data_IF_565232824585
#
_entry.id   IF_565232824585
#
_cell.length_a   1.000
_cell.length_b   1.000
_cell.length_c   1.000
_cell.angle_alpha   90.00
_cell.angle_beta   90.00
_cell.angle_gamma   90.00
#
_symmetry.space_group_name_H-M   'P 1'
#
loop_
_entity.id
_entity.type
_entity.pdbx_description
1 polymer ?
#
# COMPACT_ATOMS: atom_id res chain seq x y z
N UNK A 1 -28.02 -26.62 -43.98
CA UNK A 1 -29.03 -27.33 -43.95
C UNK A 1 -29.86 -26.80 -42.65
N UNK A 2 -31.15 -26.45 -43.11
CA UNK A 2 -32.35 -26.28 -41.81
C UNK A 2 -33.32 -26.03 -41.83
N UNK A 3 -33.72 -27.22 -40.45
CA UNK A 3 -35.27 -27.98 -40.33
C UNK A 3 -36.11 -27.68 -39.62
N UNK A 4 -36.92 -26.79 -39.52
CA UNK A 4 -37.85 -26.61 -38.90
C UNK A 4 -39.38 -27.41 -38.93
N UNK A 5 -39.87 -27.80 -38.44
CA UNK A 5 -41.24 -28.17 -38.03
C UNK A 5 -41.90 -27.76 -37.19
N UNK A 6 -43.64 -27.36 -37.54
CA UNK A 6 -44.67 -26.82 -37.11
C UNK A 6 -45.32 -26.81 -35.96
N UNK A 7 -45.93 -26.51 -35.03
CA UNK A 7 -47.08 -26.65 -34.25
C UNK A 7 -48.69 -27.06 -35.35
N UNK A 8 -49.67 -27.76 -34.35
CA UNK A 8 -50.76 -27.11 -34.43
C UNK A 8 -51.41 -27.42 -33.13
N UNK A 9 -52.28 -26.03 -32.54
CA UNK A 9 -53.98 -26.06 -32.04
C UNK A 9 -54.34 -27.40 -31.43
N UNK A 10 -55.33 -26.29 -30.24
CA UNK A 10 -55.49 -25.42 -29.62
C UNK A 10 -57.49 -26.18 -29.83
N UNK A 11 -57.95 -25.48 -28.16
CA UNK A 11 -59.16 -26.05 -27.96
C UNK A 11 -59.82 -25.05 -27.42
N UNK A 12 -60.99 -24.55 -27.11
CA UNK A 12 -61.89 -23.82 -26.19
C UNK A 12 -63.22 -23.90 -25.69
N UNK A 13 -63.19 -22.09 -24.89
CA UNK A 13 -64.28 -22.04 -23.88
C UNK A 13 -65.06 -23.01 -23.29
N UNK A 14 -65.54 -21.98 -22.01
CA UNK A 14 -66.95 -21.85 -21.49
C UNK A 14 -66.43 -21.53 -19.68
N UNK A 15 -67.98 -20.81 -19.41
CA UNK A 15 -68.18 -19.47 -18.56
C UNK A 15 -69.54 -20.24 -17.42
N UNK A 16 -69.54 -19.72 -16.37
CA UNK A 16 -69.95 -18.46 -15.99
C UNK A 16 -69.07 -17.86 -14.06
N UNK A 17 -69.97 -18.18 -13.45
CA UNK A 17 -69.62 -17.38 -12.06
C UNK A 17 -70.12 -17.95 -11.19
N UNK A 18 -69.45 -17.39 -9.97
CA UNK A 18 -69.40 -16.87 -8.44
C UNK A 18 -68.91 -16.56 -7.22
N UNK A 19 -69.52 -15.98 -6.77
CA UNK A 19 -69.18 -14.99 -5.28
C UNK A 19 -68.40 -14.50 -5.70
N UNK A 20 -68.33 -13.35 -4.79
CA UNK A 20 -67.85 -11.79 -3.80
C UNK A 20 -67.68 -12.05 -2.07
N UNK A 21 -66.65 -11.87 -1.57
CA UNK A 21 -66.84 -12.06 -0.18
C UNK A 21 -66.70 -10.50 0.32
N UNK A 22 -67.32 -10.02 0.93
CA UNK A 22 -66.46 -8.36 1.63
C UNK A 22 -65.70 -8.96 2.77
N UNK A 23 -64.73 -8.63 2.88
CA UNK A 23 -63.98 -8.60 3.91
C UNK A 23 -63.75 -7.35 4.69
N UNK A 24 -64.09 -7.22 6.03
CA UNK A 24 -64.21 -5.75 6.24
C UNK A 24 -62.72 -5.65 7.54
N UNK A 25 -62.21 -4.09 6.64
CA UNK A 25 -61.27 -3.79 7.20
C UNK A 25 -61.59 -2.48 8.17
N UNK A 26 -61.15 -3.09 9.67
CA UNK A 26 -61.22 -2.31 11.32
C UNK A 26 -59.99 -1.33 11.04
N UNK A 27 -60.31 -0.59 10.63
CA UNK A 27 -59.30 0.76 10.86
C UNK A 27 -58.85 1.23 12.14
N UNK A 28 -57.29 0.63 12.79
CA UNK A 28 -56.37 0.52 13.88
C UNK A 28 -56.13 1.95 13.90
N UNK A 29 -56.57 3.10 14.90
CA UNK A 29 -55.66 4.48 15.08
C UNK A 29 -54.32 4.19 15.10
N UNK A 30 -53.95 4.70 14.21
CA UNK A 30 -52.02 5.03 14.50
C UNK A 30 -52.06 5.64 15.44
N UNK A 31 -51.28 6.12 16.82
CA UNK A 31 -50.92 7.24 17.41
C UNK A 31 -49.60 7.95 16.94
N UNK A 32 -49.67 9.39 17.02
CA UNK A 32 -48.35 9.53 15.95
C UNK A 32 -47.44 9.68 16.94
N UNK A 33 -46.29 9.01 16.86
CA UNK A 33 -45.17 8.54 17.05
C UNK A 33 -44.26 10.33 17.55
N UNK A 34 -44.02 10.28 18.61
CA UNK A 34 -42.85 11.70 19.41
C UNK A 34 -41.57 11.60 17.55
N UNK A 35 -41.34 13.03 17.99
CA UNK A 35 -39.82 13.42 17.20
C UNK A 35 -38.76 12.07 17.93
N UNK A 36 -37.94 11.54 17.20
CA UNK A 36 -36.89 11.48 17.96
C UNK A 36 -35.70 12.16 18.01
N UNK A 37 -35.38 12.42 19.45
CA UNK A 37 -34.29 13.30 19.60
C UNK A 37 -33.24 12.56 18.70
N UNK A 38 -32.46 13.51 17.93
CA UNK A 38 -31.18 13.80 17.14
C UNK A 38 -30.02 13.10 18.36
N UNK A 39 -29.73 11.78 18.45
CA UNK A 39 -28.96 11.60 19.67
C UNK A 39 -27.62 12.12 18.81
N UNK A 40 -26.98 12.22 19.67
CA UNK A 40 -25.34 13.38 19.19
C UNK A 40 -24.71 12.15 18.28
N UNK A 41 -24.27 11.90 17.36
CA UNK A 41 -23.39 11.47 16.81
C UNK A 41 -22.23 11.49 16.75
N UNK A 42 -21.89 10.72 18.24
CA UNK A 42 -20.51 10.18 19.07
C UNK A 42 -19.54 10.04 17.54
N UNK A 43 -18.61 10.63 17.22
CA UNK A 43 -17.60 10.28 16.11
C UNK A 43 -16.82 9.73 16.79
N UNK A 44 -16.92 8.61 16.93
CA UNK A 44 -15.94 7.03 17.44
C UNK A 44 -15.06 7.48 16.75
N UNK A 45 -13.75 8.43 17.55
CA UNK A 45 -12.63 8.56 16.18
C UNK A 45 -11.87 6.98 16.49
N UNK A 46 -11.64 6.63 15.41
CA UNK A 46 -10.38 6.01 15.04
C UNK A 46 -9.38 5.68 16.25
N UNK A 47 -8.97 5.11 16.14
CA UNK A 47 -7.42 4.74 17.23
C UNK A 47 -6.36 4.08 16.33
N UNK A 48 -5.31 3.89 16.63
CA UNK A 48 -4.02 3.53 16.24
C UNK A 48 -4.43 2.25 15.79
N UNK A 49 -4.18 1.10 15.35
CA UNK A 49 -4.23 -0.38 15.80
C UNK A 49 -2.47 -0.44 16.02
N UNK A 50 -2.82 -1.14 17.15
CA UNK A 50 -0.88 -0.90 17.44
C UNK A 50 -1.07 -2.79 17.87
N UNK A 51 -0.18 -3.56 17.25
CA UNK A 51 -0.16 -4.98 17.13
C UNK A 51 0.96 -5.38 18.32
N UNK A 52 1.68 -5.89 18.94
CA UNK A 52 2.58 -5.98 19.91
C UNK A 52 2.27 -7.61 20.13
N UNK A 53 1.95 -8.45 19.80
CA UNK A 53 1.63 -9.61 19.72
C UNK A 53 2.06 -10.57 18.32
N UNK A 54 2.72 -11.18 18.18
CA UNK A 54 2.75 -12.08 17.04
C UNK A 54 2.01 -13.64 17.18
N UNK A 55 2.51 -14.12 15.83
CA UNK A 55 2.26 -15.88 15.76
C UNK A 55 3.29 -16.08 16.00
N UNK A 56 3.06 -17.35 15.06
CA UNK A 56 4.40 -18.49 14.71
C UNK A 56 4.55 -18.50 13.29
N UNK A 57 5.81 -19.24 12.34
CA UNK A 57 5.92 -19.00 10.90
C UNK A 57 5.16 -20.05 10.58
N UNK A 58 4.55 -20.98 11.39
CA UNK A 58 3.28 -21.94 10.68
C UNK A 58 1.77 -21.34 10.49
N UNK A 59 1.57 -20.33 11.79
CA UNK A 59 0.59 -20.05 12.11
C UNK A 59 0.50 -18.30 12.69
N UNK A 60 0.89 -17.37 11.49
CA UNK A 60 0.96 -15.78 11.97
C UNK A 60 -0.15 -15.61 12.58
N UNK A 61 -0.37 -14.51 13.34
CA UNK A 61 -1.07 -14.18 13.52
C UNK A 61 -1.89 -12.82 12.69
N UNK A 62 -3.07 -13.08 12.46
CA UNK A 62 -3.73 -11.94 11.13
C UNK A 62 -4.75 -11.23 11.81
N UNK A 63 -4.47 -10.43 11.13
CA UNK A 63 -5.76 -8.74 11.58
C UNK A 63 -6.26 -8.34 10.37
N UNK A 64 -7.81 -8.41 10.07
CA UNK A 64 -8.14 -8.35 9.24
C UNK A 64 -9.33 -7.18 9.72
N UNK A 65 -8.87 -5.73 8.62
CA UNK A 65 -10.00 -4.76 8.68
C UNK A 65 -10.88 -4.89 7.99
N UNK A 66 -10.88 -5.33 6.82
CA UNK A 66 -12.23 -5.92 5.75
C UNK A 66 -12.64 -4.50 5.66
N UNK A 67 -12.06 -3.27 5.51
CA UNK A 67 -12.22 -1.94 4.94
C UNK A 67 -12.69 -1.42 6.30
N UNK A 68 -12.28 -1.42 7.80
CA UNK A 68 -11.91 -0.73 8.72
C UNK A 68 -11.43 0.44 8.37
N UNK A 69 -12.10 1.70 8.82
CA UNK A 69 -10.88 2.64 9.29
C UNK A 69 -10.17 2.38 10.44
N UNK A 70 -9.02 3.07 10.32
CA UNK A 70 -8.24 3.04 11.95
C UNK A 70 -7.18 4.26 11.90
N UNK A 71 -7.00 5.06 12.90
CA UNK A 71 -6.39 6.68 12.47
C UNK A 71 -4.58 6.35 12.27
N UNK A 72 -4.04 4.53 12.35
CA UNK A 72 -2.31 4.70 11.83
C UNK A 72 -2.64 2.97 12.33
N UNK A 73 -1.67 2.19 12.00
CA UNK A 73 -1.12 0.92 12.24
C UNK A 73 0.21 1.07 12.60
N UNK A 74 0.81 0.29 13.71
CA UNK A 74 1.91 0.17 14.32
C UNK A 74 2.28 -1.79 14.47
N UNK A 75 3.06 -2.58 14.46
CA UNK A 75 3.32 -4.23 14.12
C UNK A 75 4.58 -3.40 14.80
N UNK A 76 4.63 -4.19 16.24
CA UNK A 76 5.91 -4.33 16.93
C UNK A 76 5.74 -5.80 17.39
N UNK A 77 6.00 -7.02 16.61
CA UNK A 77 5.64 -8.08 16.64
C UNK A 77 6.38 -9.13 15.02
N UNK A 78 6.51 -10.50 16.06
CA UNK A 78 6.89 -11.35 14.53
C UNK A 78 5.89 -12.03 13.85
N UNK A 79 5.71 -12.65 12.74
CA UNK A 79 4.96 -13.87 12.30
C UNK A 79 3.62 -12.67 12.47
N UNK A 80 3.29 -11.63 11.68
CA UNK A 80 2.08 -10.54 11.99
C UNK A 80 1.76 -10.29 10.35
N UNK A 81 -0.21 -10.80 9.73
CA UNK A 81 -0.22 -10.45 8.71
C UNK A 81 -1.63 -9.08 8.82
N UNK A 82 -1.47 -8.37 8.16
CA UNK A 82 -2.31 -7.09 8.59
C UNK A 82 -2.69 -6.56 6.84
N UNK A 83 -4.47 -6.88 6.76
CA UNK A 83 -4.86 -6.87 5.86
C UNK A 83 -5.82 -5.73 6.02
N UNK A 84 -6.16 -5.12 4.95
CA UNK A 84 -7.89 -4.71 4.10
C UNK A 84 -7.81 -3.68 4.91
N UNK A 85 -7.06 -2.74 5.88
CA UNK A 85 -7.94 -1.41 6.38
C UNK A 85 -7.26 -0.16 5.65
N UNK A 86 -8.38 0.65 6.24
CA UNK A 86 -8.40 2.02 5.53
C UNK A 86 -7.96 2.83 6.99
N UNK A 87 -6.74 3.83 6.08
CA UNK A 87 -5.86 4.95 7.45
C UNK A 87 -6.32 6.00 6.69
N UNK A 88 -7.27 7.02 7.13
CA UNK A 88 -7.16 8.11 6.02
C UNK A 88 -7.37 9.50 7.32
N UNK A 89 -5.72 10.38 6.79
CA UNK A 89 -5.54 11.61 7.42
C UNK A 89 -4.41 10.97 8.74
N UNK A 90 -3.88 9.72 9.01
CA UNK A 90 -3.58 9.14 9.75
C UNK A 90 -2.03 10.65 10.40
N UNK A 91 -1.91 10.49 11.46
CA UNK A 91 -0.49 11.37 11.83
C UNK A 91 0.91 9.94 11.16
N UNK A 92 1.70 10.71 10.21
CA UNK A 92 2.57 10.20 10.03
C UNK A 92 4.04 9.21 11.21
N UNK A 93 4.48 7.94 10.63
CA UNK A 93 3.70 7.05 9.53
C UNK A 93 2.47 6.63 9.74
N UNK A 94 1.84 6.36 8.72
CA UNK A 94 0.33 5.79 8.35
C UNK A 94 0.75 4.35 8.93
N UNK A 95 1.51 3.86 8.20
CA UNK A 95 1.52 1.99 8.58
C UNK A 95 3.36 2.16 9.08
N UNK A 96 3.44 1.34 10.62
CA UNK A 96 4.80 1.47 11.16
C UNK A 96 4.72 -0.45 11.02
N UNK A 97 6.13 -0.98 10.74
CA UNK A 97 6.41 -2.31 10.95
C UNK A 97 8.04 -2.58 11.51
N UNK A 98 7.97 -3.06 12.45
CA UNK A 98 9.05 -3.23 13.55
C UNK A 98 9.18 -4.98 13.44
N UNK A 99 9.77 -5.86 12.92
CA UNK A 99 10.11 -7.48 14.21
C UNK A 99 10.11 -8.19 12.29
N UNK A 100 9.79 -9.74 12.40
CA UNK A 100 10.46 -10.34 11.25
C UNK A 100 9.39 -11.09 10.94
N UNK A 101 8.83 -11.87 9.67
CA UNK A 101 7.97 -12.51 8.88
C UNK A 101 6.70 -11.57 8.86
N UNK A 102 6.51 -10.11 8.96
CA UNK A 102 5.44 -9.55 8.81
C UNK A 102 4.70 -9.54 7.32
N UNK A 103 3.42 -9.79 7.16
CA UNK A 103 3.20 -8.84 5.90
C UNK A 103 2.16 -8.12 5.74
N UNK A 104 2.15 -6.66 5.40
CA UNK A 104 1.06 -5.60 5.57
C UNK A 104 0.99 -5.70 3.68
N UNK A 105 -0.80 -5.59 4.05
CA UNK A 105 -1.25 -6.17 1.97
C UNK A 105 -3.01 -5.55 2.08
N UNK A 106 -2.85 -5.20 0.96
CA UNK A 106 -4.15 -4.50 0.39
C UNK A 106 -4.51 -3.48 1.66
N UNK A 107 -3.64 -2.76 2.55
CA UNK A 107 -4.58 -1.69 3.22
C UNK A 107 -4.39 -0.49 2.40
N UNK A 108 -4.97 0.88 2.62
CA UNK A 108 -4.98 1.81 2.16
C UNK A 108 -4.87 3.30 2.62
N UNK A 109 -4.22 3.74 2.48
CA UNK A 109 -3.08 5.00 3.70
C UNK A 109 -3.60 6.40 2.66
N UNK A 110 -4.11 7.14 3.49
CA UNK A 110 -4.75 8.53 2.24
C UNK A 110 -3.78 10.01 3.25
N UNK A 111 -3.45 10.40 2.61
CA UNK A 111 -2.89 12.07 3.06
C UNK A 111 -2.37 11.63 4.81
N UNK A 112 -0.97 10.93 4.73
CA UNK A 112 -0.11 11.25 6.07
C UNK A 112 -0.06 12.32 6.02
N UNK A 113 0.24 12.88 7.49
CA UNK A 113 0.29 14.39 7.89
C UNK A 113 1.21 14.52 9.40
N UNK A 114 2.02 15.24 9.35
CA UNK A 114 2.74 15.37 10.52
C UNK A 114 4.11 14.65 10.63
N UNK A 115 5.13 15.08 11.52
CA UNK A 115 6.87 14.17 10.92
C UNK A 115 6.92 14.66 9.72
N UNK A 116 7.72 13.61 9.16
CA UNK A 116 8.02 13.67 7.79
C UNK A 116 6.68 13.52 6.43
N UNK A 117 5.66 12.93 6.78
CA UNK A 117 4.57 12.85 5.96
C UNK A 117 4.24 11.86 5.56
N UNK A 118 5.02 10.28 5.79
CA UNK A 118 5.39 9.14 5.40
C UNK A 118 3.71 8.03 4.94
N UNK A 119 3.97 7.36 4.30
CA UNK A 119 2.55 6.31 4.19
C UNK A 119 2.93 5.12 4.98
N UNK A 120 3.97 5.21 4.79
CA UNK A 120 4.64 3.49 5.48
C UNK A 120 6.17 3.17 6.15
N UNK A 121 6.22 2.64 7.08
CA UNK A 121 7.93 2.78 7.99
C UNK A 121 8.05 1.25 8.19
N UNK A 122 9.53 1.01 7.69
CA UNK A 122 9.58 -0.94 7.78
C UNK A 122 10.81 -1.22 8.27
N UNK A 123 10.89 -2.10 8.95
CA UNK A 123 12.39 -2.90 9.76
C UNK A 123 12.13 -4.08 10.12
N UNK A 124 13.61 -4.81 9.95
CA UNK A 124 13.59 -6.41 10.09
C UNK A 124 13.46 -6.91 9.02
N UNK A 125 13.47 -8.46 9.15
CA UNK A 125 13.39 -9.50 8.12
C UNK A 125 12.25 -10.08 7.66
N UNK A 126 12.71 -10.86 6.80
CA UNK A 126 11.44 -11.55 5.72
C UNK A 126 10.06 -10.49 5.58
N UNK A 127 9.98 -9.56 5.44
CA UNK A 127 8.86 -8.63 5.22
C UNK A 127 8.13 -8.55 3.77
N UNK A 128 6.77 -8.40 3.64
CA UNK A 128 5.92 -8.19 2.80
C UNK A 128 5.19 -7.03 2.28
N UNK A 129 5.39 -6.03 1.66
CA UNK A 129 4.71 -4.82 1.98
C UNK A 129 3.99 -5.38 0.06
N UNK A 130 2.36 -5.47 0.19
CA UNK A 130 1.81 -6.07 -1.02
C UNK A 130 0.91 -5.17 -1.45
N UNK A 131 0.34 -4.99 -2.25
CA UNK A 131 -0.71 -4.95 -2.80
C UNK A 131 -1.71 -3.21 -2.03
N UNK A 132 -0.82 -2.78 -1.11
CA UNK A 132 -1.31 -1.38 -0.78
C UNK A 132 -1.58 -0.30 -1.96
N UNK A 133 -2.49 0.50 -1.20
CA UNK A 133 -2.24 2.11 -1.89
C UNK A 133 -1.87 3.20 -0.77
N UNK A 134 -1.10 4.24 -1.37
CA UNK A 134 -0.77 4.85 -0.14
C UNK A 134 -0.94 5.95 -1.58
N UNK A 135 -1.53 7.34 -0.65
CA UNK A 135 -1.63 8.25 -1.79
C UNK A 135 -1.54 9.83 -1.09
N UNK A 136 -1.37 10.72 -1.51
CA UNK A 136 -1.08 11.83 -1.24
C UNK A 136 -0.12 12.34 -0.06
N UNK A 137 0.57 11.52 0.18
CA UNK A 137 2.14 11.56 0.73
C UNK A 137 2.73 13.61 0.64
N UNK A 138 2.77 14.37 1.57
CA UNK A 138 2.72 15.80 1.33
C UNK A 138 4.26 16.40 1.91
N UNK A 139 5.48 16.91 1.02
CA UNK A 139 6.27 17.16 1.70
C UNK A 139 6.11 18.90 2.21
N UNK A 140 5.17 19.00 3.16
CA UNK A 140 4.65 20.63 3.75
C UNK A 140 4.90 20.19 4.86
N UNK A 141 5.63 18.90 6.13
CA UNK A 141 6.23 19.15 7.00
C UNK A 141 7.45 18.33 6.77
N UNK A 142 7.94 17.39 6.16
CA UNK A 142 8.93 17.11 5.93
C UNK A 142 9.52 16.45 4.50
N UNK A 143 10.10 15.51 4.22
CA UNK A 143 10.40 14.58 3.05
C UNK A 143 9.38 13.36 2.77
N UNK A 144 7.98 13.76 2.55
CA UNK A 144 7.24 12.63 2.92
C UNK A 144 7.06 11.66 1.03
N UNK A 145 8.00 10.34 2.11
CA UNK A 145 8.04 9.06 1.14
C UNK A 145 6.55 8.37 1.03
N UNK A 146 6.69 7.25 0.21
CA UNK A 146 5.37 6.36 0.08
C UNK A 146 5.92 5.23 1.01
N UNK A 147 6.82 4.91 1.23
CA UNK A 147 7.71 4.04 2.10
C UNK A 147 9.26 4.20 2.10
N UNK A 148 9.48 3.81 3.74
CA UNK A 148 10.75 4.44 4.03
C UNK A 148 11.11 3.44 4.70
N UNK A 149 12.78 3.26 5.33
CA UNK A 149 13.92 2.84 6.07
C UNK A 149 14.79 4.07 5.92
N UNK A 150 14.75 3.68 7.33
CA UNK A 150 16.18 4.26 8.09
C UNK A 150 16.97 3.89 9.32
N UNK A 151 18.56 4.33 9.03
CA UNK A 151 19.34 3.38 9.89
C UNK A 151 19.59 4.19 11.46
N UNK A 152 18.85 5.26 11.71
CA UNK A 152 19.59 5.91 12.58
C UNK A 152 19.46 5.40 13.85
N UNK A 153 18.75 4.99 14.83
CA UNK A 153 17.97 4.11 16.10
C UNK A 153 17.48 2.78 15.56
N UNK A 154 16.98 1.89 14.54
CA UNK A 154 16.37 1.05 13.90
C UNK A 154 17.05 -0.04 13.76
N UNK A 155 16.52 -1.55 13.20
CA UNK A 155 17.20 -2.29 12.32
C UNK A 155 17.35 -1.94 10.75
N UNK A 156 18.16 -2.63 10.31
CA UNK A 156 18.30 -2.93 9.11
C UNK A 156 17.63 -3.72 8.67
N UNK A 157 16.70 -3.64 7.37
CA UNK A 157 15.92 -4.49 6.33
C UNK A 157 16.92 -5.42 5.78
N UNK A 158 15.84 -6.48 5.79
CA UNK A 158 16.69 -8.02 4.77
C UNK A 158 15.69 -8.60 4.43
N UNK A 159 15.49 -9.33 3.42
CA UNK A 159 14.85 -9.88 2.64
C UNK A 159 13.19 -9.51 2.41
N UNK A 160 13.16 -8.52 2.03
CA UNK A 160 12.14 -7.39 1.93
C UNK A 160 11.49 -7.65 0.29
N UNK A 161 10.30 -7.67 0.62
CA UNK A 161 9.23 -7.88 -0.89
C UNK A 161 8.20 -6.89 -0.58
N UNK A 162 8.38 -6.06 -1.88
CA UNK A 162 7.81 -4.77 -2.05
C UNK A 162 7.07 -5.19 -3.58
N UNK A 163 5.83 -5.28 -3.34
CA UNK A 163 5.25 -5.80 -4.60
C UNK A 163 3.56 -5.60 -4.61
N UNK A 164 3.34 -4.89 -5.91
CA UNK A 164 2.36 -4.41 -6.48
C UNK A 164 1.76 -3.41 -5.60
N UNK A 165 2.26 -2.78 -5.07
CA UNK A 165 1.81 -1.18 -4.62
C UNK A 165 1.22 -0.44 -5.20
N UNK A 166 0.58 0.43 -5.14
CA UNK A 166 0.51 2.05 -5.45
C UNK A 166 0.78 2.79 -4.68
N UNK A 167 1.67 3.87 -5.04
CA UNK A 167 2.24 4.88 -4.60
C UNK A 167 1.84 6.54 -5.29
N UNK A 168 0.51 6.83 -5.05
CA UNK A 168 -0.21 8.06 -5.72
C UNK A 168 0.25 8.84 -5.31
N UNK A 169 0.17 10.05 -6.20
CA UNK A 169 0.47 11.92 -5.88
C UNK A 169 1.76 11.92 -4.64
N UNK A 170 2.43 11.13 -4.77
CA UNK A 170 3.73 11.38 -3.28
C UNK A 170 4.56 12.15 -3.88
N UNK A 171 4.76 13.09 -3.07
CA UNK A 171 5.38 14.68 -3.42
C UNK A 171 7.28 14.00 -3.10
N UNK A 172 7.83 13.55 -2.53
CA UNK A 172 9.17 12.71 -2.32
C UNK A 172 8.87 11.52 -3.09
N UNK A 173 9.68 10.48 -2.39
CA UNK A 173 10.33 8.86 -3.16
C UNK A 173 8.72 8.20 -2.96
N UNK A 174 9.14 7.30 -4.32
CA UNK A 174 8.11 5.99 -3.87
C UNK A 174 8.37 4.88 -3.04
N UNK A 175 9.96 4.71 -2.82
CA UNK A 175 10.64 4.42 -1.83
C UNK A 175 11.93 4.83 -1.43
N UNK A 176 12.21 5.17 -0.60
CA UNK A 176 14.03 5.85 0.31
C UNK A 176 13.96 4.63 1.58
N UNK A 177 15.55 3.63 0.74
CA UNK A 177 15.88 2.24 1.13
C UNK A 177 17.18 2.99 1.87
N UNK A 178 17.45 3.15 3.22
CA UNK A 178 18.33 3.50 4.40
C UNK A 178 19.43 2.09 4.72
N UNK A 179 20.73 1.94 3.99
CA UNK A 179 20.70 1.22 5.62
C UNK A 179 22.23 1.69 6.87
N UNK A 180 22.76 1.17 7.31
CA UNK A 180 23.24 1.36 8.97
C UNK A 180 24.47 2.05 8.51
N UNK A 181 24.91 2.03 7.33
CA UNK A 181 26.54 2.80 7.28
C UNK A 181 26.63 3.78 5.89
N UNK A 182 24.67 4.33 6.15
CA UNK A 182 24.61 5.91 5.82
C UNK A 182 25.15 6.88 6.37
N UNK A 183 25.18 7.71 6.22
CA UNK A 183 25.43 9.24 6.77
C UNK A 183 24.74 9.88 8.09
N UNK A 184 23.41 9.47 8.39
CA UNK A 184 22.57 9.05 9.04
C UNK A 184 22.35 8.33 9.99
N UNK A 185 22.88 6.83 9.46
CA UNK A 185 23.32 5.56 10.27
C UNK A 185 24.29 5.51 11.34
N UNK A 186 23.66 4.29 12.38
CA UNK A 186 24.18 3.87 13.57
C UNK A 186 25.87 3.12 13.37
N UNK A 187 25.76 2.74 11.81
CA UNK A 187 27.18 1.91 11.77
C UNK A 187 26.81 0.38 12.21
N UNK A 188 25.78 -0.31 12.40
CA UNK A 188 25.10 -1.81 12.46
C UNK A 188 24.38 -2.80 11.93
N UNK A 189 24.92 -3.75 11.16
CA UNK A 189 24.45 -4.17 10.04
C UNK A 189 24.58 -3.59 8.68
N UNK A 190 23.91 -4.00 8.00
CA UNK A 190 23.46 -3.94 5.84
C UNK A 190 22.13 -4.27 5.94
N UNK A 191 21.55 -3.04 5.37
CA UNK A 191 20.05 -3.27 4.60
C UNK A 191 20.48 -4.21 3.51
N UNK A 192 19.81 -5.13 3.08
CA UNK A 192 19.95 -6.26 1.91
C UNK A 192 18.80 -6.70 1.38
N UNK A 193 19.03 -7.31 0.22
CA UNK A 193 18.18 -8.16 -0.72
C UNK A 193 16.27 -7.36 -0.76
N UNK A 194 16.57 -6.12 -0.95
CA UNK A 194 15.13 -5.51 -1.25
C UNK A 194 14.96 -5.79 -2.50
N UNK A 195 13.22 -6.50 -3.10
CA UNK A 195 12.93 -6.44 -4.22
C UNK A 195 12.04 -5.76 -4.39
N UNK A 196 11.99 -4.79 -5.20
CA UNK A 196 10.66 -3.93 -5.75
C UNK A 196 10.07 -4.39 -6.70
N UNK A 197 9.06 -5.00 -7.00
CA UNK A 197 9.15 -5.37 -7.79
C UNK A 197 7.23 -5.20 -8.10
N UNK A 198 6.32 -5.11 -10.02
CA UNK A 198 5.38 -4.66 -10.33
C UNK A 198 4.64 -3.06 -9.70
N UNK A 199 5.34 -2.28 -8.70
CA UNK A 199 4.60 -1.36 -8.13
C UNK A 199 4.26 0.01 -9.23
N UNK A 200 3.04 0.99 -8.81
CA UNK A 200 2.83 1.83 -9.34
C UNK A 200 3.24 2.99 -8.49
N UNK A 201 4.43 3.81 -9.05
CA UNK A 201 5.23 5.03 -8.58
C UNK A 201 4.92 6.15 -9.36
N UNK A 202 4.05 7.68 -8.76
CA UNK A 202 4.01 8.84 -8.77
C UNK A 202 4.94 9.83 -8.25
N UNK A 203 6.19 9.93 -7.99
CA UNK A 203 6.80 11.00 -7.54
C UNK A 203 6.91 12.60 -8.04
N UNK A 204 6.46 13.44 -7.31
CA UNK A 204 5.61 14.90 -8.26
C UNK A 204 7.31 15.90 -7.81
N UNK A 205 7.52 15.70 -6.80
CA UNK A 205 8.45 16.62 -6.57
C UNK A 205 10.53 16.28 -5.84
N UNK A 206 10.79 14.91 -5.68
CA UNK A 206 12.06 14.59 -5.58
C UNK A 206 12.83 13.43 -6.60
N UNK A 207 14.04 14.27 -6.74
CA UNK A 207 14.59 13.64 -7.76
C UNK A 207 15.05 12.32 -8.39
N UNK A 208 14.42 11.39 -7.78
CA UNK A 208 14.25 10.21 -8.12
C UNK A 208 13.40 9.24 -7.37
N UNK A 209 12.60 8.26 -7.49
CA UNK A 209 11.49 7.27 -7.80
C UNK A 209 11.56 6.44 -6.84
N UNK A 210 13.00 5.65 -6.88
CA UNK A 210 13.42 4.97 -5.69
C UNK A 210 15.24 5.14 -5.22
N UNK A 211 14.76 5.88 -4.00
CA UNK A 211 16.33 5.60 -3.30
C UNK A 211 16.77 4.64 -2.91
N UNK A 212 18.21 4.19 -2.88
CA UNK A 212 18.56 3.17 -2.25
C UNK A 212 20.25 3.39 -2.23
N UNK A 213 20.76 4.09 -0.52
CA UNK A 213 21.64 4.17 0.05
C UNK A 213 22.08 3.44 1.42
N UNK A 214 23.38 2.76 1.21
CA UNK A 214 23.62 1.57 2.06
C UNK A 214 22.78 0.35 2.10
N UNK A 215 22.02 0.11 0.72
CA UNK A 215 21.42 -1.29 0.51
C UNK A 215 21.83 -2.12 -0.49
N UNK A 216 22.42 -3.57 -0.27
CA UNK A 216 22.44 -3.71 -1.23
C UNK A 216 21.82 -4.88 -1.42
N UNK A 217 21.97 -5.98 -2.89
CA UNK A 217 21.73 -6.51 -4.02
C UNK A 217 20.18 -5.82 -4.26
N UNK A 218 19.41 -5.01 -3.89
CA UNK A 218 18.16 -4.22 -4.18
C UNK A 218 17.99 -4.93 -5.92
N UNK A 219 16.54 -5.47 -5.96
CA UNK A 219 16.45 -6.18 -7.53
C UNK A 219 15.22 -5.24 -7.58
N UNK A 220 15.37 -4.30 -8.57
CA UNK A 220 13.90 -3.48 -8.96
C UNK A 220 13.17 -4.22 -10.65
N UNK A 221 12.08 -4.49 -10.92
CA UNK A 221 11.45 -4.85 -11.38
C UNK A 221 10.44 -4.93 -11.97
N UNK A 222 10.04 -4.81 -13.19
CA UNK A 222 8.79 -4.38 -13.69
C UNK A 222 7.54 -3.13 -13.49
N UNK A 223 8.09 -2.03 -12.84
CA UNK A 223 7.65 -0.76 -11.70
C UNK A 223 7.32 -0.33 -13.59
N UNK A 224 6.23 0.91 -12.75
CA UNK A 224 5.48 1.95 -13.62
C UNK A 224 6.26 3.07 -12.70
N UNK A 225 7.04 3.74 -13.58
CA UNK A 225 7.41 5.11 -12.89
C UNK A 225 6.53 6.03 -14.04
N UNK A 226 5.65 6.68 -13.39
CA UNK A 226 4.71 7.05 -14.17
C UNK A 226 4.79 8.65 -14.17
N UNK A 227 5.63 9.57 -13.54
CA UNK A 227 5.58 11.23 -13.21
C UNK A 227 7.37 11.33 -13.95
N UNK A 228 7.88 12.59 -13.76
CA UNK A 228 8.66 12.96 -14.54
C UNK A 228 9.86 13.91 -13.41
N UNK A 229 10.70 12.74 -12.51
CA UNK A 229 11.96 13.43 -12.01
C UNK A 229 13.12 12.85 -12.92
N UNK A 230 14.37 13.18 -12.48
CA UNK A 230 15.80 13.47 -12.95
C UNK A 230 15.76 11.54 -13.35
N UNK A 231 15.69 10.80 -12.08
CA UNK A 231 15.50 9.68 -12.21
C UNK A 231 14.88 8.69 -12.19
N UNK A 232 14.87 7.39 -12.62
CA UNK A 232 14.05 6.53 -11.87
C UNK A 232 14.07 5.99 -10.14
N UNK A 233 15.59 5.72 -10.84
CA UNK A 233 16.16 4.80 -9.70
C UNK A 233 17.61 5.77 -9.06
N UNK A 234 17.43 6.07 -7.72
CA UNK A 234 19.16 6.05 -7.83
C UNK A 234 19.80 5.33 -6.52
N UNK A 235 21.21 4.73 -6.65
CA UNK A 235 21.78 3.79 -6.08
C UNK A 235 23.65 4.84 -5.51
N UNK A 236 22.64 4.44 -4.20
CA UNK A 236 24.63 5.51 -3.58
C UNK A 236 24.86 4.93 -2.53
N UNK A 237 26.04 5.34 -2.16
CA UNK A 237 26.46 4.90 -0.63
C UNK A 237 26.85 3.11 -0.83
N UNK A 238 27.19 2.97 -1.49
CA UNK A 238 27.81 1.72 -1.07
C UNK A 238 26.57 0.06 -1.55
N UNK A 239 25.35 0.63 -2.34
CA UNK A 239 24.21 -0.06 -2.45
C UNK A 239 24.60 -1.14 -3.42
N UNK A 240 25.50 -1.94 -3.21
CA UNK A 240 25.95 -2.76 -4.48
C UNK A 240 25.26 -3.85 -4.82
N UNK A 241 25.79 -4.72 -6.14
CA UNK A 241 24.93 -5.46 -6.67
C UNK A 241 23.74 -5.25 -7.03
N UNK A 242 23.04 -4.33 -7.41
CA UNK A 242 21.59 -3.74 -7.57
C UNK A 242 21.15 -4.62 -9.34
N UNK A 243 20.15 -4.80 -9.16
CA UNK A 243 19.49 -5.27 -10.37
C UNK A 243 18.49 -4.63 -10.87
N UNK A 244 18.40 -4.15 -12.49
CA UNK A 244 17.27 -3.73 -12.84
C UNK A 244 17.24 -3.60 -14.11
N UNK A 245 15.77 -4.23 -14.23
CA UNK A 245 15.02 -4.97 -15.70
C UNK A 245 13.57 -4.35 -15.78
N UNK A 246 13.27 -4.05 -17.31
CA UNK A 246 11.55 -4.38 -17.40
C UNK A 246 10.93 -3.47 -16.50
N UNK A 247 11.03 -2.38 -16.31
CA UNK A 247 9.94 -1.21 -15.80
C UNK A 247 9.79 -0.18 -17.00
N UNK A 248 8.71 0.03 -16.95
CA UNK A 248 7.69 0.94 -17.46
C UNK A 248 8.26 2.42 -17.24
N UNK A 249 9.24 3.12 -17.78
CA UNK A 249 9.88 4.20 -17.24
C UNK A 249 9.19 5.46 -18.25
N UNK A 250 8.76 6.33 -17.81
CA UNK A 250 8.12 7.44 -18.28
C UNK A 250 9.26 8.29 -19.01
N UNK A 251 8.77 8.48 -20.16
CA UNK A 251 9.78 9.52 -21.52
C UNK A 251 10.02 10.82 -20.81
N UNK A 252 9.63 11.62 -19.80
CA UNK A 252 10.06 12.65 -19.47
C UNK A 252 11.24 12.38 -17.93
N UNK A 253 11.14 11.13 -17.54
CA UNK A 253 12.41 10.52 -16.81
C UNK A 253 13.89 10.99 -17.40
N UNK A 254 14.81 11.35 -17.25
CA UNK A 254 16.14 11.41 -17.94
C UNK A 254 17.18 10.37 -18.11
N UNK A 255 17.21 9.66 -17.10
CA UNK A 255 17.81 8.24 -16.83
C UNK A 255 17.24 7.44 -16.17
N UNK A 256 16.91 6.17 -16.66
CA UNK A 256 16.17 4.60 -15.40
C UNK A 256 16.72 4.61 -14.48
N UNK A 257 18.81 4.85 -14.46
CA UNK A 257 19.25 4.98 -13.03
C UNK A 257 20.52 5.41 -13.08
N UNK A 258 20.33 6.72 -11.78
CA UNK A 258 21.66 7.29 -11.27
C UNK A 258 22.48 6.21 -10.92
N UNK A 259 23.94 6.21 -10.53
CA UNK A 259 24.50 5.42 -9.38
C UNK A 259 25.90 6.15 -9.13
N UNK A 260 26.69 6.48 -8.09
CA UNK A 260 27.40 6.75 -7.76
C UNK A 260 28.51 6.18 -8.08
N UNK A 261 29.89 6.29 -7.46
CA UNK A 261 31.33 5.12 -7.61
C UNK A 261 31.23 3.93 -6.87
N UNK A 262 30.76 4.32 -5.39
CA UNK A 262 30.75 3.12 -4.63
C UNK A 262 29.45 1.99 -4.94
N UNK A 263 28.49 2.40 -5.25
CA UNK A 263 27.56 1.36 -5.61
C UNK A 263 27.49 0.88 -6.82
N UNK A 264 28.45 0.93 -7.89
CA UNK A 264 28.73 0.65 -9.40
C UNK A 264 29.11 -1.16 -9.46
N UNK A 265 30.03 -1.65 -8.58
CA UNK A 265 30.22 -2.74 -8.24
C UNK A 265 29.42 -3.49 -8.02
N UNK A 266 29.31 -4.86 -8.82
CA UNK A 266 28.10 -5.59 -8.85
C UNK A 266 27.17 -5.46 -9.50
N UNK A 267 26.69 -3.70 -10.11
CA UNK A 267 25.94 -3.93 -10.77
C UNK A 267 24.91 -4.20 -11.85
N UNK A 268 23.93 -4.58 -12.20
CA UNK A 268 23.06 -5.24 -13.22
C UNK A 268 21.87 -4.34 -14.04
N UNK A 269 22.09 -3.82 -15.71
CA UNK A 269 20.94 -3.17 -15.41
C UNK A 269 20.83 -2.53 -16.90
N UNK A 270 19.99 -1.18 -17.05
CA UNK A 270 20.46 -0.38 -18.08
C UNK A 270 21.36 0.66 -18.01
N UNK A 271 22.44 1.29 -19.07
CA UNK A 271 23.76 2.16 -18.55
C UNK A 271 23.25 3.02 -17.97
N UNK A 272 24.18 3.60 -16.72
CA UNK A 272 23.36 4.38 -15.82
C UNK A 272 23.72 5.91 -16.02
N UNK A 273 22.84 6.34 -15.87
CA UNK A 273 22.91 8.02 -16.12
C UNK A 273 22.99 8.94 -15.29
N UNK A 274 23.83 10.07 -15.01
CA UNK A 274 23.88 11.18 -13.85
C UNK A 274 24.39 10.60 -12.54
N UNK A 275 24.64 11.18 -11.47
CA UNK A 275 24.59 10.78 -9.95
C UNK A 275 23.36 10.48 -9.37
N UNK A 276 23.28 9.95 -8.41
CA UNK A 276 22.00 9.67 -7.93
C UNK A 276 21.40 10.84 -7.28
#
# INVERSE_FOLDING_TARGET
MTTTTRRPNGLRSRLLPGAALLATLTAATAQPLAPASAADSVVSRSVRLVITEGGTAGHPAVHRGNGRTVDGITVEADHVVVEGYAVDTPQAPGIEMTGHDITVRNNTVTRPHGGDGDGLRFFGDDLKIQHNTITGASNRYGHADCMQTFASDTPPSHHVLIEGNRCERIDNMCLMAEGPNDGEGDGRGHTYDIRVRNNYCETLKASQTLMFEDAQHATVTGNVFAAAPDHAIGLAIHSTGAQVRGNKVSPRIRYEVGIDRSSLPGYRGPRPGGAP
#
